data_IF_412728143416
#
_entry.id   IF_412728143416
#
_cell.length_a   1.000
_cell.length_b   1.000
_cell.length_c   1.000
_cell.angle_alpha   90.00
_cell.angle_beta   90.00
_cell.angle_gamma   90.00
#
_symmetry.space_group_name_H-M   'P 1'
#
loop_
_entity.id
_entity.type
_entity.pdbx_description
1 polymer ?
#
# COMPACT_ATOMS: atom_id res chain seq x y z
N UNK A 1 -17.43 -15.87 13.86
CA UNK A 1 -16.11 -15.85 14.34
C UNK A 1 -15.20 -15.56 13.16
N UNK A 2 -14.11 -14.77 13.37
CA UNK A 2 -13.43 -14.49 12.14
C UNK A 2 -12.43 -15.03 11.69
N UNK A 3 -12.20 -15.40 10.18
CA UNK A 3 -11.81 -16.66 10.15
C UNK A 3 -9.31 -16.00 10.35
N UNK A 4 -9.27 -16.84 10.99
CA UNK A 4 -7.30 -16.68 11.33
C UNK A 4 -6.92 -18.10 10.78
N UNK A 5 -5.57 -17.92 10.54
CA UNK A 5 -4.51 -18.62 10.12
C UNK A 5 -4.23 -18.92 11.70
N UNK A 6 -3.70 -17.76 12.30
CA UNK A 6 -2.76 -18.09 13.23
C UNK A 6 -3.52 -17.32 14.55
N UNK A 7 -5.01 -18.08 14.91
CA UNK A 7 -5.52 -17.31 16.10
C UNK A 7 -5.00 -16.70 17.16
N UNK A 8 -4.11 -17.79 17.99
CA UNK A 8 -3.44 -17.40 19.12
C UNK A 8 -2.38 -15.93 19.15
N UNK A 9 -1.99 -15.61 17.89
CA UNK A 9 -1.17 -14.77 17.60
C UNK A 9 -2.28 -13.22 17.56
N UNK A 10 -2.93 -13.45 16.44
CA UNK A 10 -3.82 -12.61 15.50
C UNK A 10 -5.25 -12.36 17.01
N UNK A 11 -5.57 -13.13 17.97
CA UNK A 11 -6.37 -12.78 19.09
C UNK A 11 -5.71 -12.56 20.21
N UNK A 12 -4.34 -12.21 20.51
CA UNK A 12 -3.35 -12.32 21.57
C UNK A 12 -4.20 -11.22 22.39
N UNK A 13 -4.14 -11.48 23.63
CA UNK A 13 -4.28 -9.95 24.63
C UNK A 13 -3.41 -9.35 24.55
N UNK A 14 -3.73 -7.51 24.35
CA UNK A 14 -2.84 -6.37 24.01
C UNK A 14 -1.41 -6.47 24.97
N UNK A 15 -1.77 -6.47 26.38
CA UNK A 15 -0.38 -6.50 27.38
C UNK A 15 0.43 -7.76 27.04
N UNK A 16 -0.50 -8.90 26.26
CA UNK A 16 0.69 -10.33 26.17
C UNK A 16 1.29 -9.92 24.40
N UNK A 17 0.74 -9.00 24.05
CA UNK A 17 1.52 -8.60 22.64
C UNK A 17 2.57 -7.51 22.94
N UNK A 18 2.13 -6.71 23.70
CA UNK A 18 3.09 -5.32 23.81
C UNK A 18 4.26 -6.05 24.57
N UNK A 19 4.43 -6.86 26.22
CA UNK A 19 5.55 -7.83 26.09
C UNK A 19 5.90 -8.78 25.43
N UNK A 20 5.37 -9.28 24.03
CA UNK A 20 6.06 -9.71 22.96
C UNK A 20 6.80 -8.93 22.64
N UNK A 21 6.02 -7.89 22.06
CA UNK A 21 6.79 -6.53 20.84
C UNK A 21 8.27 -6.33 22.20
N UNK A 22 8.11 -6.06 23.44
CA UNK A 22 8.93 -5.26 24.31
C UNK A 22 10.21 -6.57 23.95
N UNK A 23 10.11 -7.32 24.48
CA UNK A 23 11.41 -8.11 24.38
C UNK A 23 11.64 -8.77 22.40
N UNK A 24 11.31 -8.62 21.74
CA UNK A 24 11.43 -8.66 19.96
C UNK A 24 12.46 -7.80 20.18
N UNK A 25 11.64 -5.82 20.62
CA UNK A 25 12.57 -5.23 20.32
C UNK A 25 13.73 -5.01 20.22
N UNK A 26 13.75 -5.38 22.32
CA UNK A 26 15.07 -5.23 22.97
C UNK A 26 16.48 -6.44 21.87
N UNK A 27 15.83 -7.56 21.53
CA UNK A 27 17.07 -8.13 20.91
C UNK A 27 17.07 -7.75 19.50
N UNK A 28 15.80 -7.33 18.71
CA UNK A 28 16.50 -6.93 17.50
C UNK A 28 17.19 -5.67 17.37
N UNK A 29 17.22 -4.36 18.48
CA UNK A 29 17.74 -3.49 18.39
C UNK A 29 19.85 -4.09 18.63
N UNK A 30 19.94 -4.92 20.17
CA UNK A 30 21.09 -5.53 19.98
C UNK A 30 21.59 -5.83 18.72
N UNK A 31 20.67 -7.09 17.68
CA UNK A 31 21.19 -7.24 16.72
C UNK A 31 21.82 -7.12 15.74
N UNK A 32 20.60 -5.44 15.46
CA UNK A 32 21.58 -4.29 14.61
C UNK A 32 22.54 -3.45 14.75
N UNK A 33 22.91 -3.19 16.09
CA UNK A 33 24.20 -2.81 16.60
C UNK A 33 25.07 -3.54 16.13
N UNK A 34 24.97 -4.98 16.56
CA UNK A 34 25.96 -5.88 16.34
C UNK A 34 26.58 -6.30 14.97
N UNK A 35 25.76 -6.45 14.12
CA UNK A 35 25.40 -6.86 12.65
C UNK A 35 25.49 -5.22 11.60
N UNK A 36 24.67 -4.45 11.81
CA UNK A 36 24.80 -3.30 10.97
C UNK A 36 25.20 -1.76 11.08
N UNK A 37 26.49 -1.88 10.18
CA UNK A 37 27.11 -0.70 10.69
C UNK A 37 26.45 0.86 11.08
N UNK A 38 25.56 1.22 10.10
CA UNK A 38 24.93 1.60 9.78
C UNK A 38 24.22 2.14 11.07
N UNK A 39 23.46 1.01 12.11
CA UNK A 39 23.06 1.71 12.81
C UNK A 39 23.45 1.38 13.97
N UNK A 40 24.70 0.97 14.41
CA UNK A 40 25.83 1.29 15.23
C UNK A 40 25.86 3.06 15.30
N UNK A 41 26.39 3.42 13.87
CA UNK A 41 27.62 4.78 13.93
C UNK A 41 26.03 5.64 14.16
N UNK A 42 24.89 5.19 13.91
CA UNK A 42 23.38 6.27 13.89
C UNK A 42 23.23 6.23 15.14
N UNK A 43 22.92 5.10 15.99
CA UNK A 43 22.96 4.90 17.51
C UNK A 43 23.86 6.14 18.25
N UNK A 44 25.39 5.63 17.72
CA UNK A 44 26.61 6.32 19.01
C UNK A 44 26.03 7.93 18.51
N UNK A 45 26.03 8.33 17.35
CA UNK A 45 25.70 9.59 16.52
C UNK A 45 24.36 10.47 17.75
N UNK A 46 23.70 10.04 17.78
CA UNK A 46 22.50 9.71 18.93
C UNK A 46 22.40 9.55 19.90
N UNK A 47 23.87 9.26 20.43
CA UNK A 47 23.98 9.27 21.91
C UNK A 47 23.35 7.51 22.65
N UNK A 48 22.64 6.71 22.18
CA UNK A 48 21.59 5.77 22.25
C UNK A 48 22.45 4.40 22.35
N UNK A 49 22.95 3.75 23.09
CA UNK A 49 23.11 2.09 23.32
C UNK A 49 22.15 1.15 23.30
N UNK A 50 22.24 0.27 22.92
CA UNK A 50 21.45 -1.16 23.44
C UNK A 50 21.10 -1.13 24.46
N UNK A 51 21.43 -0.97 25.71
CA UNK A 51 21.30 -1.10 27.15
C UNK A 51 20.16 -0.02 27.38
N UNK A 52 19.92 1.49 26.42
CA UNK A 52 19.51 2.49 26.83
C UNK A 52 17.56 1.80 26.13
N UNK A 53 17.68 0.49 25.68
CA UNK A 53 16.17 0.13 24.87
C UNK A 53 16.02 -0.76 26.12
N UNK A 54 14.62 -1.16 26.66
CA UNK A 54 14.41 -1.77 27.77
C UNK A 54 12.75 -2.73 26.91
N UNK A 55 12.02 -1.68 26.71
CA UNK A 55 10.73 -2.12 26.17
C UNK A 55 10.65 -1.17 25.03
N UNK A 56 9.14 -1.36 24.42
CA UNK A 56 8.23 -0.47 23.62
C UNK A 56 8.30 1.06 23.67
N UNK A 57 8.18 1.64 25.45
CA UNK A 57 7.88 2.77 25.56
C UNK A 57 9.44 3.47 25.32
N UNK A 58 10.80 2.94 24.57
CA UNK A 58 12.04 3.50 25.11
C UNK A 58 12.06 3.73 23.39
N UNK A 59 11.42 3.08 22.20
CA UNK A 59 11.56 3.16 20.89
C UNK A 59 11.39 4.42 20.37
N UNK A 60 10.94 5.70 21.24
CA UNK A 60 11.26 6.50 20.74
C UNK A 60 12.67 7.40 20.88
N UNK A 61 13.62 6.51 21.73
CA UNK A 61 14.78 7.11 21.42
C UNK A 61 16.03 6.87 20.68
N UNK A 62 15.52 5.42 19.64
CA UNK A 62 15.97 5.30 18.49
C UNK A 62 16.01 6.14 17.88
N UNK A 63 16.82 6.82 16.81
CA UNK A 63 17.30 7.65 15.50
C UNK A 63 16.07 6.51 14.21
N UNK A 64 15.55 7.94 13.33
CA UNK A 64 14.78 7.60 12.19
C UNK A 64 15.58 7.19 11.42
N UNK A 65 15.07 6.37 10.39
CA UNK A 65 15.63 5.73 9.04
C UNK A 65 15.01 6.07 8.11
N UNK A 66 15.60 6.71 7.11
CA UNK A 66 14.67 7.26 5.58
C UNK A 66 15.03 6.64 4.68
N UNK A 67 14.43 6.50 3.64
CA UNK A 67 14.47 6.67 1.89
C UNK A 67 15.93 6.72 1.34
N UNK A 68 16.12 7.93 1.63
CA UNK A 68 17.68 8.57 1.76
C UNK A 68 19.01 7.88 1.94
N UNK A 69 18.43 7.27 3.39
CA UNK A 69 19.66 6.14 4.05
C UNK A 69 19.54 5.40 3.45
N UNK A 70 18.54 4.66 2.75
CA UNK A 70 18.28 3.23 2.32
C UNK A 70 19.22 3.48 0.99
N UNK A 71 19.14 4.63 0.14
CA UNK A 71 20.02 4.77 -1.38
C UNK A 71 21.55 5.12 -0.97
N UNK A 72 21.90 5.62 -0.06
CA UNK A 72 23.01 5.73 0.30
C UNK A 72 24.38 4.74 0.88
N UNK A 73 23.17 3.70 1.42
CA UNK A 73 23.15 2.68 2.05
C UNK A 73 23.48 1.32 1.04
N UNK A 74 23.43 2.21 -0.80
CA UNK A 74 22.89 1.10 -1.48
C UNK A 74 23.95 0.26 -2.02
N UNK A 75 24.52 -1.15 -2.29
CA UNK A 75 23.36 -2.14 -1.63
C UNK A 75 23.18 -2.93 -0.93
N UNK A 76 23.81 -3.17 0.18
CA UNK A 76 24.35 -4.07 0.78
C UNK A 76 24.65 -3.27 2.70
N UNK A 77 24.42 -2.12 2.71
CA UNK A 77 24.80 -1.33 3.64
C UNK A 77 23.59 -1.58 5.47
N UNK A 78 22.42 -2.16 4.70
CA UNK A 78 21.96 -2.60 5.42
C UNK A 78 21.69 -4.06 6.07
N UNK A 79 22.80 -4.80 5.34
CA UNK A 79 22.54 -6.23 5.31
C UNK A 79 22.49 -6.77 6.86
N UNK A 80 22.31 -7.64 7.24
CA UNK A 80 22.56 -8.02 8.97
C UNK A 80 23.09 -9.32 8.73
N UNK A 81 22.90 -10.14 8.02
CA UNK A 81 23.48 -11.38 7.38
C UNK A 81 24.70 -11.02 6.35
N UNK A 82 25.76 -12.61 6.06
CA UNK A 82 26.33 -13.04 5.19
C UNK A 82 25.58 -12.88 3.76
N UNK A 83 25.85 -12.54 3.02
CA UNK A 83 24.85 -12.45 1.55
C UNK A 83 24.65 -13.95 1.40
N UNK A 84 25.21 -15.02 1.70
CA UNK A 84 24.91 -16.39 1.80
C UNK A 84 24.01 -16.86 2.29
N UNK A 85 23.39 -16.39 3.13
CA UNK A 85 22.35 -16.54 3.92
C UNK A 85 21.11 -15.79 3.32
N UNK A 86 21.08 -15.17 2.25
CA UNK A 86 19.72 -14.18 2.04
C UNK A 86 19.84 -15.33 0.49
N UNK A 87 18.10 -15.47 0.61
CA UNK A 87 17.60 -16.52 -0.07
C UNK A 87 16.57 -15.75 -1.35
N UNK A 88 16.53 -14.42 -1.02
CA UNK A 88 16.10 -13.53 -1.93
C UNK A 88 16.46 -12.08 -2.14
N UNK A 89 16.33 -11.61 -2.80
CA UNK A 89 16.35 -9.88 -3.23
C UNK A 89 14.68 -9.34 -3.83
N UNK A 90 14.44 -8.73 -3.64
CA UNK A 90 13.34 -7.59 -3.62
C UNK A 90 13.82 -5.95 -4.47
N UNK A 91 13.23 -5.42 -4.67
CA UNK A 91 13.25 -3.80 -5.14
C UNK A 91 12.19 -3.04 -5.47
N UNK A 92 12.36 -1.77 -5.35
CA UNK A 92 11.51 -0.88 -5.47
C UNK A 92 11.48 -0.51 -6.94
N UNK A 93 10.77 0.15 -7.51
CA UNK A 93 10.40 0.59 -8.90
C UNK A 93 11.42 1.61 -9.74
N UNK A 94 11.99 2.08 -8.61
CA UNK A 94 13.04 3.12 -8.64
C UNK A 94 12.65 4.41 -9.80
N UNK A 95 11.36 4.88 -9.48
CA UNK A 95 10.52 6.27 -10.18
C UNK A 95 11.16 7.50 -9.98
N UNK A 96 11.26 7.93 -8.50
CA UNK A 96 12.07 8.78 -8.05
C UNK A 96 13.56 8.71 -8.08
N UNK A 97 14.53 7.63 -8.49
CA UNK A 97 15.68 7.97 -8.21
C UNK A 97 16.40 6.55 -7.84
N UNK A 98 17.26 6.45 -7.26
CA UNK A 98 18.17 5.13 -7.30
C UNK A 98 16.78 3.75 -6.51
N UNK A 99 17.25 3.10 -6.77
CA UNK A 99 16.48 1.72 -6.35
C UNK A 99 16.77 1.69 -4.85
N UNK A 100 15.60 0.88 -4.29
CA UNK A 100 16.30 0.08 -2.57
C UNK A 100 15.76 -1.20 -3.08
N UNK A 101 16.80 -1.92 -2.40
CA UNK A 101 16.35 -2.97 -2.94
C UNK A 101 16.52 -3.66 -0.96
N UNK A 102 15.97 -4.65 -1.08
CA UNK A 102 15.90 -5.41 0.53
C UNK A 102 16.03 -7.06 -0.14
N UNK A 103 16.59 -7.41 1.10
CA UNK A 103 17.07 -8.93 1.14
C UNK A 103 16.29 -9.64 2.26
N UNK A 104 15.96 -10.89 2.01
CA UNK A 104 15.48 -11.92 2.71
C UNK A 104 16.59 -13.23 3.07
N UNK A 105 16.52 -13.66 4.26
CA UNK A 105 16.46 -15.10 4.55
C UNK A 105 15.21 -16.18 4.73
N UNK A 106 15.73 -17.53 4.62
CA UNK A 106 14.76 -18.16 4.78
C UNK A 106 13.34 -17.74 6.06
N UNK A 107 13.83 -17.55 6.69
CA UNK A 107 12.77 -16.80 7.51
C UNK A 107 12.16 -15.99 7.37
N UNK A 108 12.64 -15.07 7.01
CA UNK A 108 12.15 -13.56 7.01
C UNK A 108 11.35 -13.65 5.56
N UNK A 109 11.17 -14.80 4.91
CA UNK A 109 10.16 -15.33 4.00
C UNK A 109 9.23 -15.97 4.45
N UNK A 110 9.40 -16.90 5.64
CA UNK A 110 8.41 -17.61 6.76
C UNK A 110 7.65 -17.02 6.91
N UNK A 111 8.13 -15.70 7.32
CA UNK A 111 7.07 -14.58 8.05
C UNK A 111 6.67 -13.70 7.40
N UNK A 112 6.68 -13.57 6.28
CA UNK A 112 6.41 -12.66 5.13
C UNK A 112 5.14 -13.73 4.49
N UNK A 113 5.35 -14.91 4.39
CA UNK A 113 4.31 -15.77 3.73
C UNK A 113 3.24 -15.69 4.78
N UNK A 114 3.77 -15.84 5.86
CA UNK A 114 2.39 -16.36 7.49
C UNK A 114 1.62 -14.98 7.42
N UNK A 115 2.22 -14.22 7.56
CA UNK A 115 1.54 -12.86 6.87
C UNK A 115 0.84 -12.22 5.92
N UNK A 116 0.74 -12.86 4.73
CA UNK A 116 0.11 -12.79 3.77
C UNK A 116 -1.46 -13.91 3.84
N UNK A 117 -0.43 -15.05 4.69
CA UNK A 117 -1.78 -16.34 4.49
C UNK A 117 -2.80 -15.74 5.55
N UNK A 118 -2.70 -14.73 6.93
CA UNK A 118 -3.70 -14.14 7.71
C UNK A 118 -4.16 -13.37 7.00
N UNK A 119 -3.65 -12.46 6.03
CA UNK A 119 -4.75 -11.37 5.01
C UNK A 119 -5.64 -11.85 4.18
N UNK A 120 -5.09 -13.28 3.92
CA UNK A 120 -5.78 -14.33 2.56
C UNK A 120 -6.90 -14.72 3.71
N UNK A 121 -6.90 -15.54 4.66
CA UNK A 121 -7.69 -15.96 5.43
C UNK A 121 -8.38 -15.18 5.94
N UNK A 122 -8.34 -13.36 6.38
CA UNK A 122 -9.43 -12.53 6.67
C UNK A 122 -9.97 -12.50 5.74
N UNK A 123 -9.60 -12.28 4.58
CA UNK A 123 -10.40 -12.13 2.85
C UNK A 123 -11.67 -13.06 3.01
N UNK A 124 -11.57 -14.64 3.75
CA UNK A 124 -12.31 -15.46 3.68
C UNK A 124 -11.82 -16.42 2.86
N UNK A 125 -10.27 -16.58 2.60
CA UNK A 125 -9.61 -17.69 1.81
C UNK A 125 -9.79 -19.12 2.94
N UNK A 126 -9.06 -19.94 2.02
CA UNK A 126 -9.67 -21.79 2.47
C UNK A 126 -8.65 -22.31 1.35
N UNK A 127 -8.57 -23.37 1.79
CA UNK A 127 -7.81 -24.32 1.42
C UNK A 127 -8.15 -24.91 -0.16
N UNK A 128 -9.34 -24.97 -0.44
CA UNK A 128 -10.45 -24.92 -1.29
C UNK A 128 -10.60 -23.88 -2.60
N UNK A 129 -10.20 -22.77 -2.30
CA UNK A 129 -10.35 -21.56 -2.71
C UNK A 129 -8.79 -21.70 -4.08
N UNK A 130 -9.35 -20.77 -5.04
CA UNK A 130 -8.22 -20.51 -6.43
C UNK A 130 -7.88 -19.23 -6.24
N UNK A 131 -6.40 -18.52 -6.10
CA UNK A 131 -5.77 -17.67 -5.49
C UNK A 131 -5.37 -17.05 -6.64
N UNK A 132 -5.83 -16.61 -7.81
CA UNK A 132 -5.78 -15.72 -8.65
C UNK A 132 -4.97 -14.37 -8.88
N UNK A 133 -3.11 -14.76 -8.99
CA UNK A 133 -2.39 -13.45 -8.61
C UNK A 133 -1.70 -12.70 -9.63
N UNK A 134 -2.52 -11.59 -9.92
CA UNK A 134 -2.68 -10.70 -10.94
C UNK A 134 -1.60 -9.33 -10.67
N UNK A 135 -0.48 -9.34 -9.48
CA UNK A 135 0.19 -8.63 -9.19
C UNK A 135 1.59 -8.94 -10.07
N UNK A 136 2.49 -7.50 -10.56
CA UNK A 136 3.76 -8.39 -11.05
C UNK A 136 4.92 -9.15 -10.13
N UNK A 137 5.33 -9.68 -10.86
CA UNK A 137 6.36 -10.91 -10.15
C UNK A 137 7.76 -10.05 -10.69
N UNK A 138 9.04 -10.77 -10.27
CA UNK A 138 10.75 -10.54 -10.64
C UNK A 138 10.81 -9.60 -9.32
N UNK A 139 11.18 -8.46 -9.45
CA UNK A 139 11.87 -7.72 -8.65
C UNK A 139 10.30 -7.41 -7.36
N UNK A 140 9.39 -6.99 -7.62
CA UNK A 140 8.48 -6.49 -7.04
C UNK A 140 7.95 -7.45 -5.72
N UNK A 141 7.50 -6.91 -4.98
CA UNK A 141 6.81 -7.93 -3.69
C UNK A 141 5.79 -8.13 -3.74
N UNK A 142 4.69 -8.00 -4.82
CA UNK A 142 3.02 -8.01 -4.49
C UNK A 142 2.82 -9.53 -4.96
N UNK A 143 3.17 -9.71 -6.01
CA UNK A 143 3.31 -11.22 -6.51
C UNK A 143 3.71 -12.19 -5.61
N UNK A 144 5.14 -12.11 -5.12
CA UNK A 144 5.39 -13.10 -4.36
C UNK A 144 5.58 -13.60 -3.03
N UNK A 145 4.90 -12.50 -2.55
CA UNK A 145 4.22 -11.97 -0.68
C UNK A 145 3.23 -12.95 -0.93
N UNK A 146 2.07 -12.34 -1.97
CA UNK A 146 0.54 -13.46 -2.11
C UNK A 146 0.47 -15.22 -2.68
N UNK A 147 1.37 -15.19 -3.40
CA UNK A 147 1.89 -16.32 -3.90
C UNK A 147 2.25 -17.15 -2.80
N UNK A 148 3.18 -17.13 -1.72
CA UNK A 148 3.68 -17.76 -1.03
C UNK A 148 2.72 -17.97 0.48
N UNK A 149 2.22 -16.41 0.25
CA UNK A 149 0.73 -16.72 1.83
C UNK A 149 -0.41 -17.77 1.20
N UNK A 150 -0.07 -17.39 -0.22
CA UNK A 150 -1.66 -18.65 -0.54
C UNK A 150 -1.29 -20.20 -0.37
N UNK A 151 0.22 -20.17 -0.83
CA UNK A 151 0.43 -21.97 -0.72
C UNK A 151 0.85 -21.99 1.17
N UNK A 152 0.77 -21.12 1.74
CA UNK A 152 0.56 -21.58 3.25
C UNK A 152 -0.86 -21.27 3.91
N UNK A 153 -1.85 -21.05 3.27
CA UNK A 153 -3.33 -21.48 3.34
C UNK A 153 -3.54 -22.79 2.88
N UNK A 154 -2.65 -22.96 1.85
CA UNK A 154 -2.99 -24.37 0.99
C UNK A 154 -4.01 -23.91 -0.20
N UNK A 155 -4.18 -22.71 -0.75
CA UNK A 155 -4.83 -22.19 -2.15
C UNK A 155 -4.38 -22.71 -3.24
N UNK A 156 -5.17 -23.22 -4.61
CA UNK A 156 -4.33 -23.58 -5.41
C UNK A 156 -4.13 -22.02 -6.06
N UNK A 157 -3.17 -21.90 -6.17
CA UNK A 157 -2.16 -20.24 -6.61
C UNK A 157 -1.98 -20.60 -8.22
N UNK A 158 -2.86 -19.81 -8.79
CA UNK A 158 -2.60 -18.65 -10.52
C UNK A 158 -1.31 -17.74 -10.24
N UNK A 159 -0.10 -18.47 -11.14
CA UNK A 159 0.81 -16.87 -10.41
C UNK A 159 0.68 -16.09 -11.85
N UNK A 160 -0.35 -15.41 -12.37
CA UNK A 160 -0.79 -14.76 -13.53
C UNK A 160 0.16 -13.80 -14.03
N UNK A 161 0.88 -12.93 -13.14
CA UNK A 161 1.26 -11.89 -12.99
C UNK A 161 0.73 -10.43 -13.47
N UNK A 162 0.80 -9.35 -13.75
CA UNK A 162 0.03 -8.24 -14.12
C UNK A 162 -0.13 -8.39 -16.17
N UNK A 163 -0.99 -7.64 -16.51
CA UNK A 163 -1.22 -7.34 -18.01
C UNK A 163 -1.81 -8.29 -18.41
N UNK A 164 -1.73 -8.67 -19.60
CA UNK A 164 -2.68 -9.65 -20.99
C UNK A 164 -4.05 -10.16 -20.20
N UNK A 165 -4.90 -8.56 -20.09
CA UNK A 165 -6.55 -8.67 -19.71
C UNK A 165 -7.39 -10.04 -20.49
N UNK A 166 -7.09 -10.56 -21.40
CA UNK A 166 -7.75 -11.57 -22.41
C UNK A 166 -7.40 -12.91 -21.57
N UNK A 167 -6.21 -13.08 -21.45
CA UNK A 167 -5.77 -14.21 -20.21
C UNK A 167 -6.09 -14.37 -18.96
N UNK A 168 -6.27 -13.07 -18.52
CA UNK A 168 -6.32 -13.24 -16.79
C UNK A 168 -8.08 -13.94 -16.83
N UNK A 169 -8.87 -13.16 -17.74
CA UNK A 169 -9.92 -13.33 -18.10
C UNK A 169 -10.16 -15.16 -18.11
N UNK A 170 -10.10 -15.17 -19.38
CA UNK A 170 -10.23 -17.09 -19.56
C UNK A 170 -9.32 -17.88 -18.52
N UNK A 171 -8.46 -17.62 -17.75
CA UNK A 171 -8.05 -18.54 -17.03
C UNK A 171 -8.62 -18.40 -15.39
N UNK A 172 -9.43 -17.22 -15.77
CA UNK A 172 -11.00 -17.02 -14.53
C UNK A 172 -11.66 -18.17 -14.62
N UNK A 173 -12.40 -17.77 -16.07
CA UNK A 173 -13.53 -18.71 -16.01
C UNK A 173 -12.95 -20.48 -16.23
N UNK A 174 -11.54 -20.42 -17.19
CA UNK A 174 -11.41 -22.20 -16.84
C UNK A 174 -10.85 -22.50 -15.50
N UNK A 175 -10.61 -22.16 -14.70
CA UNK A 175 -9.45 -22.56 -14.06
C UNK A 175 -10.49 -22.47 -12.25
N UNK A 176 -11.75 -20.82 -12.52
CA UNK A 176 -12.24 -21.26 -11.25
C UNK A 176 -12.36 -19.96 -10.64
N UNK A 177 -11.31 -19.16 -10.62
CA UNK A 177 -10.56 -18.56 -9.96
C UNK A 177 -11.39 -17.60 -8.71
N UNK A 178 -11.40 -17.69 -7.12
CA UNK A 178 -12.07 -17.47 -6.59
C UNK A 178 -11.66 -16.48 -5.56
N UNK A 179 -10.73 -15.92 -5.76
CA UNK A 179 -9.57 -14.64 -4.61
C UNK A 179 -9.07 -14.13 -6.07
N UNK A 180 -8.96 -12.89 -6.47
CA UNK A 180 -7.92 -11.64 -7.05
C UNK A 180 -7.41 -11.02 -5.94
N UNK A 181 -6.03 -10.85 -6.53
CA UNK A 181 -4.77 -10.12 -5.69
C UNK A 181 -4.03 -9.25 -6.90
N UNK A 182 -4.44 -8.09 -6.90
CA UNK A 182 -3.95 -7.13 -8.01
C UNK A 182 -4.00 -5.93 -7.39
N UNK A 183 -3.78 -4.81 -8.07
CA UNK A 183 -4.15 -3.35 -7.71
C UNK A 183 -5.32 -2.93 -8.32
N UNK A 184 -5.78 -2.14 -7.50
CA UNK A 184 -7.12 -1.39 -7.31
C UNK A 184 -7.23 -0.87 -8.31
N UNK A 185 -6.98 -0.37 -9.25
CA UNK A 185 -7.05 0.78 -10.51
C UNK A 185 -6.61 -0.47 -11.35
N UNK A 186 -5.88 -2.21 -11.32
CA UNK A 186 -6.53 -3.44 -12.76
C UNK A 186 -7.55 -3.78 -11.75
N UNK A 187 -8.19 -3.83 -10.97
CA UNK A 187 -9.42 -4.59 -10.71
C UNK A 187 -10.35 -3.96 -11.00
N UNK A 188 -10.71 -2.95 -11.60
CA UNK A 188 -11.16 -2.05 -11.63
C UNK A 188 -11.38 -2.18 -13.30
N UNK A 189 -10.14 -2.10 -14.04
CA UNK A 189 -10.14 -2.35 -15.26
C UNK A 189 -10.79 -3.83 -15.82
N UNK A 190 -10.22 -5.02 -15.30
CA UNK A 190 -10.68 -5.94 -15.26
C UNK A 190 -12.45 -6.55 -15.18
N UNK A 191 -12.73 -5.63 -14.04
CA UNK A 191 -14.30 -6.10 -13.84
C UNK A 191 -15.12 -5.09 -15.10
N UNK A 192 -14.53 -4.06 -15.76
CA UNK A 192 -14.77 -3.14 -17.36
C UNK A 192 -14.94 -4.17 -18.31
N UNK A 193 -13.48 -4.94 -18.49
CA UNK A 193 -13.24 -5.79 -19.33
C UNK A 193 -14.46 -6.98 -19.32
N UNK A 194 -14.35 -7.64 -18.27
CA UNK A 194 -15.51 -9.03 -18.06
C UNK A 194 -17.03 -8.64 -17.99
N UNK A 195 -17.35 -7.20 -17.87
CA UNK A 195 -18.90 -6.75 -18.44
C UNK A 195 -18.88 -6.60 -19.64
N UNK A 196 -18.25 -6.12 -20.49
CA UNK A 196 -18.05 -5.69 -21.67
C UNK A 196 -18.07 -6.68 -22.67
N UNK A 197 -17.33 -7.75 -22.35
CA UNK A 197 -17.25 -9.52 -22.60
C UNK A 197 -18.28 -9.94 -22.46
N UNK A 198 -19.37 -9.89 -22.16
CA UNK A 198 -20.13 -10.86 -21.54
C UNK A 198 -19.93 -11.97 -20.74
N UNK A 199 -18.35 -12.03 -19.84
CA UNK A 199 -17.78 -13.21 -19.12
C UNK A 199 -18.33 -13.35 -17.59
N UNK A 200 -19.27 -12.51 -17.16
CA UNK A 200 -19.71 -12.22 -15.62
C UNK A 200 -20.23 -12.91 -15.24
N UNK A 201 -21.21 -14.01 -15.86
CA UNK A 201 -21.54 -15.33 -15.09
C UNK A 201 -20.84 -16.47 -14.90
N UNK A 202 -19.81 -16.71 -15.86
CA UNK A 202 -18.67 -17.64 -15.88
C UNK A 202 -17.50 -17.30 -14.74
N UNK A 203 -17.57 -16.07 -13.99
CA UNK A 203 -16.36 -15.75 -13.11
C UNK A 203 -17.15 -16.28 -11.50
N UNK A 204 -16.49 -17.10 -10.96
CA UNK A 204 -16.68 -17.25 -9.57
C UNK A 204 -15.85 -16.28 -8.70
N UNK A 205 -15.40 -15.45 -8.93
CA UNK A 205 -14.69 -14.35 -7.94
C UNK A 205 -15.55 -14.03 -6.65
N UNK A 206 -15.40 -14.35 -5.11
CA UNK A 206 -15.81 -14.43 -3.88
C UNK A 206 -15.08 -13.03 -3.41
N UNK A 207 -13.89 -12.95 -3.24
CA UNK A 207 -13.57 -12.33 -2.72
C UNK A 207 -12.16 -11.08 -3.62
N UNK A 208 -11.56 -10.03 -3.09
CA UNK A 208 -10.29 -9.73 -4.00
C UNK A 208 -9.39 -8.85 -2.75
N UNK A 209 -7.94 -9.06 -2.64
CA UNK A 209 -7.31 -8.61 -2.01
C UNK A 209 -6.31 -7.35 -3.33
N UNK A 210 -6.41 -6.38 -2.47
CA UNK A 210 -6.12 -5.11 -3.49
C UNK A 210 -5.08 -4.23 -2.20
N UNK A 211 -4.02 -3.51 -3.40
CA UNK A 211 -3.43 -2.38 -2.71
C UNK A 211 -2.19 -2.15 -3.22
N UNK A 212 -0.98 -1.73 -2.80
CA UNK A 212 0.27 -1.32 -3.59
C UNK A 212 0.05 0.56 -4.26
N UNK A 213 -1.45 0.72 -3.99
CA UNK A 213 -1.85 2.00 -4.66
C UNK A 213 -3.03 2.07 -3.72
N UNK A 214 -3.02 4.18 -3.52
CA UNK A 214 -4.04 4.36 -2.49
C UNK A 214 -5.43 4.10 -3.33
N UNK A 215 -6.56 4.32 -2.90
CA UNK A 215 -8.21 3.77 -3.59
C UNK A 215 -9.17 4.39 -2.27
N UNK A 216 -10.30 4.86 -3.01
CA UNK A 216 -10.91 5.51 -2.36
C UNK A 216 -12.42 4.93 -2.11
N UNK A 217 -13.16 4.68 -0.99
CA UNK A 217 -14.00 3.87 -0.84
C UNK A 217 -15.68 3.50 -2.28
N UNK A 218 -15.57 4.61 -2.81
CA UNK A 218 -15.92 5.08 -3.82
C UNK A 218 -15.47 4.30 -5.11
N UNK A 219 -14.12 3.92 -5.10
CA UNK A 219 -13.66 3.05 -5.96
C UNK A 219 -13.83 1.34 -5.63
N UNK A 220 -13.74 1.36 -4.17
CA UNK A 220 -13.99 0.05 -3.73
C UNK A 220 -15.69 -0.69 -3.48
N UNK A 221 -16.70 0.40 -4.06
CA UNK A 221 -17.63 -0.23 -4.37
C UNK A 221 -18.15 -0.10 -5.25
N UNK A 222 -17.24 0.79 -6.37
CA UNK A 222 -17.22 0.34 -8.13
C UNK A 222 -16.82 -1.39 -8.20
N UNK A 223 -15.68 -1.65 -7.54
CA UNK A 223 -14.95 -2.76 -8.01
C UNK A 223 -16.00 -3.84 -7.43
N UNK A 224 -16.37 -4.00 -6.14
CA UNK A 224 -17.16 -4.73 -5.81
C UNK A 224 -18.22 -5.16 -6.31
N UNK A 225 -19.01 -4.22 -6.87
CA UNK A 225 -20.43 -3.70 -8.02
C UNK A 225 -19.98 -4.65 -9.18
N UNK A 226 -19.24 -4.34 -9.82
CA UNK A 226 -18.98 -4.35 -11.42
C UNK A 226 -17.99 -6.06 -11.71
N UNK A 227 -17.68 -6.84 -10.47
CA UNK A 227 -16.84 -8.33 -10.06
C UNK A 227 -17.94 -8.95 -9.19
N UNK A 228 -18.66 -8.46 -8.56
CA UNK A 228 -19.59 -9.14 -7.53
C UNK A 228 -18.97 -9.71 -6.47
N UNK A 229 -18.09 -9.12 -6.02
CA UNK A 229 -17.23 -9.48 -4.93
C UNK A 229 -16.88 -8.97 -3.84
N UNK A 230 -16.56 -9.21 -2.73
CA UNK A 230 -16.04 -7.95 -1.51
C UNK A 230 -14.24 -8.02 -1.98
N UNK A 231 -14.16 -6.65 -1.43
CA UNK A 231 -12.64 -5.80 -1.46
C UNK A 231 -12.42 -5.44 0.00
N UNK A 232 -11.03 -5.91 -0.06
CA UNK A 232 -10.44 -6.36 1.05
C UNK A 232 -8.91 -5.21 0.79
N UNK A 233 -8.05 -4.41 1.82
CA UNK A 233 -7.62 -3.69 1.41
C UNK A 233 -5.85 -4.06 1.99
N UNK A 234 -5.03 -4.23 1.33
CA UNK A 234 -3.60 -4.69 2.07
C UNK A 234 -2.30 -3.43 1.68
N UNK A 235 -1.67 -3.93 2.60
CA UNK A 235 -0.71 -2.77 3.15
C UNK A 235 0.69 -3.29 3.46
N UNK A 236 1.73 -2.87 1.99
CA UNK A 236 3.16 -2.78 2.78
C UNK A 236 4.23 -1.80 1.55
N UNK A 237 4.98 -2.29 1.82
CA UNK A 237 6.34 -1.47 1.33
C UNK A 237 7.42 -2.88 0.79
N UNK A 238 8.24 -2.51 0.17
CA UNK A 238 9.34 -3.85 -0.34
C UNK A 238 10.04 -3.24 0.95
N UNK A 239 10.60 -2.11 1.53
CA UNK A 239 11.78 -2.16 2.37
C UNK A 239 10.94 -2.64 3.52
N UNK A 240 9.94 -2.75 4.32
CA UNK A 240 9.35 -3.39 5.07
C UNK A 240 9.09 -4.99 5.30
N UNK A 241 8.63 -5.47 4.39
CA UNK A 241 8.63 -7.08 4.32
C UNK A 241 7.49 -6.95 3.09
N UNK A 242 7.17 -5.95 2.28
CA UNK A 242 6.02 -6.74 0.72
C UNK A 242 4.49 -6.27 1.67
N UNK A 243 3.35 -6.77 0.88
CA UNK A 243 2.30 -7.11 1.06
C UNK A 243 2.19 -7.60 2.30
N UNK A 244 0.80 -7.42 3.05
CA UNK A 244 0.98 -8.42 4.36
C UNK A 244 1.29 -7.30 6.26
N UNK A 245 2.01 -6.42 6.12
CA UNK A 245 2.49 -5.57 6.87
C UNK A 245 1.19 -5.03 7.63
N UNK A 246 0.13 -4.93 6.89
CA UNK A 246 -1.34 -4.98 7.37
C UNK A 246 -2.09 -5.43 6.23
N UNK A 247 -3.42 -5.61 7.19
CA UNK A 247 -4.64 -6.32 6.10
C UNK A 247 -5.89 -5.62 6.86
N UNK A 248 -7.20 -5.89 5.45
CA UNK A 248 -8.81 -5.57 6.45
C UNK A 248 -9.38 -6.98 6.34
N UNK A 249 -9.75 -7.04 7.83
CA UNK A 249 -10.97 -8.18 8.07
C UNK A 249 -11.81 -7.93 6.97
N UNK A 250 -12.94 -9.02 7.39
CA UNK A 250 -14.64 -9.13 6.76
C UNK A 250 -15.15 -7.25 7.60
N UNK A 251 -14.65 -6.71 8.38
CA UNK A 251 -15.58 -5.32 8.75
C UNK A 251 -15.04 -4.42 8.10
N UNK A 252 -13.85 -4.42 6.87
CA UNK A 252 -13.73 -3.25 6.05
C UNK A 252 -13.50 -2.03 6.76
N UNK A 253 -12.88 -1.68 8.22
CA UNK A 253 -12.75 -0.80 9.08
C UNK A 253 -11.20 -0.80 9.65
N UNK A 254 -10.59 -0.55 8.65
CA UNK A 254 -8.80 -0.52 8.93
C UNK A 254 -8.42 -1.73 8.47
N UNK A 255 -6.91 -1.71 8.44
CA UNK A 255 -6.42 -2.32 8.40
C UNK A 255 -5.47 -2.90 9.54
N UNK A 256 -5.67 -4.32 10.19
CA UNK A 256 -5.13 -4.95 11.48
C UNK A 256 -3.33 -5.17 10.74
N UNK A 257 -2.43 -3.74 11.41
CA UNK A 257 -0.86 -4.31 11.51
C UNK A 257 -0.47 -5.82 12.29
N UNK A 258 0.50 -6.58 11.41
CA UNK A 258 1.01 -7.65 11.99
C UNK A 258 2.11 -7.29 13.28
N UNK A 259 1.13 -6.69 14.15
CA UNK A 259 2.03 -6.10 15.33
C UNK A 259 3.35 -6.80 16.66
N UNK A 260 3.05 -8.42 16.00
CA UNK A 260 3.89 -9.19 16.82
C UNK A 260 5.36 -9.33 16.09
N UNK A 261 5.49 -8.68 14.56
CA UNK A 261 6.25 -7.92 13.78
C UNK A 261 6.42 -6.97 13.41
N UNK A 262 5.55 -5.89 13.37
CA UNK A 262 6.40 -4.77 13.00
C UNK A 262 5.61 -3.93 14.19
N UNK A 263 6.12 -2.71 14.63
CA UNK A 263 5.71 -1.85 15.69
C UNK A 263 5.56 -0.34 15.09
N UNK A 264 4.26 -0.18 14.98
CA UNK A 264 3.81 1.26 13.92
C UNK A 264 3.77 2.23 14.99
N UNK A 265 4.42 3.68 14.75
CA UNK A 265 3.72 4.93 15.48
C UNK A 265 3.57 5.54 14.29
N UNK A 266 2.95 6.74 14.63
CA UNK A 266 2.15 7.73 14.30
C UNK A 266 3.35 9.32 14.85
N UNK A 267 4.25 9.89 13.76
CA UNK A 267 4.68 11.19 13.91
C UNK A 267 4.23 12.50 13.73
N UNK A 268 4.62 13.26 13.51
CA UNK A 268 4.40 14.66 13.56
C UNK A 268 5.45 14.78 11.98
N UNK A 269 5.09 14.85 10.95
CA UNK A 269 6.34 14.71 9.98
C UNK A 269 7.28 16.07 10.20
N UNK A 270 7.29 17.55 10.49
CA UNK A 270 7.96 18.10 10.47
C UNK A 270 9.09 17.96 11.66
N UNK A 271 8.51 17.71 13.40
CA UNK A 271 9.26 17.47 14.21
C UNK A 271 9.46 16.30 14.66
N UNK A 272 9.23 15.42 13.86
CA UNK A 272 9.05 13.67 14.43
C UNK A 272 8.49 13.12 15.77
N UNK A 273 7.68 13.75 16.41
CA UNK A 273 6.92 13.76 18.06
C UNK A 273 6.35 12.98 17.60
N UNK A 274 6.00 12.31 18.15
CA UNK A 274 5.08 10.77 18.21
C UNK A 274 3.81 11.41 18.74
N UNK A 275 2.97 11.24 17.66
CA UNK A 275 1.39 11.24 17.67
C UNK A 275 0.45 10.68 18.88
N UNK A 276 -0.38 11.02 19.64
CA UNK A 276 -1.68 10.28 20.01
C UNK A 276 -2.23 9.01 19.52
N UNK A 277 -2.68 8.49 19.49
CA UNK A 277 -3.91 7.28 18.61
C UNK A 277 -5.11 8.42 18.22
N UNK A 278 -5.34 7.85 16.76
CA UNK A 278 -6.54 8.83 16.04
C UNK A 278 -5.86 10.27 15.56
N UNK A 279 -4.70 10.74 15.94
CA UNK A 279 -3.96 12.00 15.27
C UNK A 279 -3.82 11.44 13.64
N UNK A 280 -3.73 12.35 12.60
CA UNK A 280 -3.00 12.08 11.34
C UNK A 280 -1.80 12.42 11.54
N UNK A 281 -0.69 12.10 10.94
CA UNK A 281 0.35 11.77 10.97
C UNK A 281 1.35 11.06 10.09
N UNK A 282 2.38 11.02 10.13
CA UNK A 282 3.60 9.58 9.07
C UNK A 282 3.10 8.77 9.72
N UNK A 283 3.21 7.25 9.48
CA UNK A 283 3.22 6.45 9.71
C UNK A 283 4.89 6.06 9.74
N UNK A 284 5.30 5.38 10.59
CA UNK A 284 6.90 5.04 11.23
C UNK A 284 6.32 3.50 11.27
N UNK A 285 7.39 2.57 10.84
CA UNK A 285 7.61 1.37 11.25
C UNK A 285 9.07 0.15 11.76
N UNK A 286 8.99 0.02 12.78
CA UNK A 286 9.88 -0.79 13.10
C UNK A 286 9.60 -2.41 12.92
N UNK A 287 10.93 -2.91 12.23
CA UNK A 287 10.41 -4.30 12.27
C UNK A 287 11.29 -5.10 13.04
N UNK A 288 10.78 -5.89 14.20
CA UNK A 288 11.41 -7.07 15.07
C UNK A 288 11.59 -7.75 14.81
N UNK A 289 11.36 -8.32 13.51
CA UNK A 289 11.69 -10.18 13.66
C UNK A 289 12.41 -9.94 11.92
N UNK A 290 12.40 -9.53 11.17
CA UNK A 290 13.62 -9.29 10.26
C UNK A 290 14.89 -9.39 10.50
N UNK A 291 16.02 -10.13 9.78
CA UNK A 291 16.99 -10.44 10.18
C UNK A 291 18.12 -9.76 8.65
N UNK A 292 17.87 -10.50 7.60
CA UNK A 292 18.46 -10.20 6.38
C UNK A 292 18.67 -8.32 6.09
N UNK A 293 17.50 -7.87 6.35
CA UNK A 293 17.51 -6.35 6.10
C UNK A 293 16.12 -5.70 6.97
N UNK A 294 17.06 -5.54 8.40
CA UNK A 294 16.42 -4.70 9.06
C UNK A 294 15.98 -3.17 9.37
N UNK A 295 14.90 -2.47 9.84
CA UNK A 295 14.76 -1.56 9.48
C UNK A 295 14.00 -1.13 11.20
N UNK A 296 14.56 0.25 11.69
CA UNK A 296 13.91 0.41 12.77
C UNK A 296 13.48 1.75 12.75
N UNK A 297 12.45 2.10 12.89
CA UNK A 297 11.91 3.24 12.56
C UNK A 297 12.04 4.06 11.44
N UNK A 298 11.83 2.70 10.66
CA UNK A 298 11.43 3.61 8.88
C UNK A 298 10.27 4.73 8.84
N UNK A 299 11.02 5.44 8.31
CA UNK A 299 9.58 6.47 7.85
C UNK A 299 9.32 6.40 6.26
N UNK A 300 7.74 6.14 6.53
CA UNK A 300 7.40 5.62 5.28
C UNK A 300 6.72 6.86 4.70
N UNK A 301 6.56 7.73 4.69
CA UNK A 301 5.78 9.26 4.38
C UNK A 301 4.47 9.13 3.81
N UNK A 302 3.56 7.64 4.34
CA UNK A 302 2.59 7.57 4.36
C UNK A 302 2.01 8.31 5.22
N UNK A 303 0.35 8.77 5.18
CA UNK A 303 -0.18 9.91 6.41
C UNK A 303 -1.25 8.61 6.37
N UNK A 304 -1.24 8.39 7.77
CA UNK A 304 -2.76 7.82 8.15
C UNK A 304 -2.88 8.43 10.16
N UNK A 305 -3.85 7.72 10.09
CA UNK A 305 -4.17 7.46 11.48
C UNK A 305 -4.30 5.81 12.42
N UNK A 306 -3.42 5.81 13.20
CA UNK A 306 -3.96 3.98 14.31
C UNK A 306 -4.94 4.23 15.07
N UNK A 307 -6.03 2.80 15.36
CA UNK A 307 -6.85 2.81 16.65
C UNK A 307 -6.36 2.08 17.09
N UNK A 308 -6.59 1.78 18.53
CA UNK A 308 -7.10 0.22 19.02
C UNK A 308 -8.39 -0.85 19.25
N UNK A 309 -9.27 0.69 18.94
CA UNK A 309 -11.03 0.09 19.11
C UNK A 309 -10.89 -0.76 18.34
N UNK A 310 -11.80 -1.96 19.78
CA UNK A 310 -12.08 -2.88 19.53
C UNK A 310 -12.24 -3.42 18.37
N UNK A 311 -12.13 -4.06 17.36
CA UNK A 311 -13.04 -4.87 16.20
C UNK A 311 -14.01 -6.19 16.04
N UNK A 312 -14.93 -6.17 15.67
CA UNK A 312 -15.85 -6.92 16.05
C UNK A 312 -15.34 -8.39 15.56
N UNK A 313 -14.09 -8.37 14.34
CA UNK A 313 -13.74 -9.69 13.74
C UNK A 313 -13.45 -10.55 14.96
N UNK A 314 -12.54 -10.12 15.91
CA UNK A 314 -12.12 -10.51 17.34
C UNK A 314 -10.39 -10.19 17.02
N UNK A 315 -9.78 -10.04 16.48
CA UNK A 315 -8.53 -9.44 16.54
C UNK A 315 -8.15 -8.32 17.52
N UNK A 316 -7.04 -8.51 18.09
CA UNK A 316 -6.35 -7.07 18.95
C UNK A 316 -5.54 -6.47 18.82
N UNK A 317 -4.83 -6.91 17.55
CA UNK A 317 -4.22 -6.15 16.66
C UNK A 317 -4.55 -4.74 16.72
N UNK A 318 -3.69 -3.43 17.19
CA UNK A 318 -3.76 -2.23 16.20
C UNK A 318 -4.22 -1.82 14.86
N UNK A 319 -5.14 -1.44 14.24
CA UNK A 319 -5.47 -1.00 13.18
C UNK A 319 -4.87 0.39 12.57
N UNK A 320 -4.28 0.43 10.98
CA UNK A 320 -3.85 1.69 10.58
C UNK A 320 -5.12 2.01 9.43
N UNK A 321 -5.75 3.21 9.58
CA UNK A 321 -6.40 3.88 8.40
C UNK A 321 -5.89 3.49 6.89
N UNK A 322 -6.58 3.24 6.04
CA UNK A 322 -5.65 3.40 4.53
C UNK A 322 -4.86 4.80 4.55
N UNK A 323 -3.84 4.83 3.92
CA UNK A 323 -3.01 6.04 3.88
C UNK A 323 -4.03 7.10 2.88
N UNK A 324 -3.99 8.21 3.66
CA UNK A 324 -4.96 9.21 3.00
C UNK A 324 -4.01 10.29 1.84
N UNK A 325 -2.70 9.75 1.43
CA UNK A 325 -1.60 10.33 0.85
C UNK A 325 -0.47 10.07 1.46
N UNK A 326 0.21 10.64 1.05
CA UNK A 326 1.71 10.93 0.65
C UNK A 326 2.66 12.33 1.45
N UNK A 327 3.27 12.69 2.58
CA UNK A 327 4.17 13.95 2.66
C UNK A 327 4.74 14.04 1.62
N UNK A 328 5.06 13.67 0.79
CA UNK A 328 6.49 13.35 -0.54
C UNK A 328 5.32 13.65 -1.56
N UNK A 329 4.48 13.02 -2.06
CA UNK A 329 3.59 13.28 -2.86
C UNK A 329 2.28 14.47 -2.99
N UNK A 330 2.40 15.08 -1.90
CA UNK A 330 1.97 16.47 -1.56
C UNK A 330 2.23 17.16 -2.39
N UNK A 331 1.42 17.52 -3.24
CA UNK A 331 1.86 18.90 -3.88
C UNK A 331 1.61 20.36 -3.48
N UNK A 332 2.31 21.23 -3.37
CA UNK A 332 1.71 22.50 -3.18
C UNK A 332 1.88 23.07 -4.79
N UNK A 333 0.73 23.44 -4.40
CA UNK A 333 -0.09 24.42 -6.28
C UNK A 333 -0.45 25.67 -5.33
N UNK A 334 0.13 26.88 -5.60
CA UNK A 334 -0.54 28.08 -5.60
C UNK A 334 -0.76 28.21 -3.77
N UNK A 335 0.26 28.00 -3.24
CA UNK A 335 0.59 27.75 -1.58
C UNK A 335 -0.51 27.32 -0.99
N UNK A 336 -1.19 26.23 -1.62
CA UNK A 336 -2.56 24.86 -1.47
C UNK A 336 -1.85 23.64 -1.30
N UNK A 337 -2.07 22.72 -0.12
CA UNK A 337 -1.42 21.61 -0.34
C UNK A 337 -2.42 20.73 -1.05
N UNK A 338 -2.24 19.64 -2.09
CA UNK A 338 -2.86 19.16 -2.55
C UNK A 338 -3.00 17.21 -2.57
N UNK A 339 -3.48 16.51 -2.43
CA UNK A 339 -3.58 14.95 -2.92
C UNK A 339 -3.91 14.69 -3.81
N UNK A 340 -3.27 13.57 -4.49
CA UNK A 340 -3.84 13.61 -6.18
C UNK A 340 -5.54 12.83 -5.43
N UNK A 341 -5.75 11.54 -4.63
CA UNK A 341 -6.38 11.14 -3.80
C UNK A 341 -7.45 12.41 -3.42
N UNK A 342 -7.28 13.40 -3.45
CA UNK A 342 -8.35 14.31 -2.93
C UNK A 342 -9.47 14.62 -4.09
N UNK A 343 -8.29 14.51 -5.35
CA UNK A 343 -9.49 14.81 -6.50
C UNK A 343 -9.91 13.72 -7.24
N UNK A 344 -9.47 12.67 -6.84
CA UNK A 344 -9.86 11.78 -7.39
C UNK A 344 -11.02 11.25 -6.45
N UNK A 345 -11.69 11.75 -5.56
CA UNK A 345 -12.35 11.50 -4.55
C UNK A 345 -14.14 12.22 -5.61
N UNK A 346 -13.27 13.19 -5.79
CA UNK A 346 -14.10 14.53 -6.66
C UNK A 346 -14.91 13.66 -7.72
N UNK A 347 -13.74 13.12 -8.39
CA UNK A 347 -14.45 12.20 -10.14
C UNK A 347 -15.03 11.32 -9.93
N UNK A 348 -14.99 10.35 -8.88
CA UNK A 348 -15.33 9.02 -8.63
C UNK A 348 -16.72 9.41 -8.18
N UNK A 349 -16.91 10.48 -7.26
CA UNK A 349 -18.59 11.23 -6.71
C UNK A 349 -19.48 11.95 -8.21
N UNK A 350 -18.53 12.01 -8.91
CA UNK A 350 -19.17 13.04 -10.05
C UNK A 350 -19.31 11.69 -11.38
N UNK A 351 -19.31 10.19 -10.84
CA UNK A 351 -19.39 9.07 -11.45
C UNK A 351 -18.03 8.86 -12.90
N UNK A 352 -17.25 9.52 -12.69
CA UNK A 352 -15.98 9.24 -13.84
C UNK A 352 -15.53 7.79 -12.97
N UNK A 353 -14.59 7.06 -13.82
CA UNK A 353 -13.68 6.19 -13.23
C UNK A 353 -12.39 6.81 -13.03
N UNK A 354 -11.54 5.60 -12.50
CA UNK A 354 -10.11 6.20 -12.29
C UNK A 354 -8.93 6.38 -13.03
N UNK A 355 -9.39 6.94 -14.09
CA UNK A 355 -8.77 7.13 -15.60
C UNK A 355 -8.57 8.86 -15.46
N UNK A 356 -7.77 8.89 -14.79
CA UNK A 356 -7.28 10.35 -14.63
C UNK A 356 -5.73 10.45 -14.85
N UNK A 357 -5.66 11.94 -15.02
CA UNK A 357 -4.35 12.52 -14.70
C UNK A 357 -3.88 13.86 -14.54
N UNK A 358 -2.69 13.82 -13.59
CA UNK A 358 -2.82 15.48 -13.18
C UNK A 358 -1.48 16.04 -13.19
N UNK A 359 -1.87 16.99 -14.20
CA UNK A 359 -0.34 17.84 -15.14
C UNK A 359 -0.39 19.10 -13.95
N UNK A 360 0.81 19.59 -13.40
CA UNK A 360 0.76 20.15 -12.55
C UNK A 360 2.20 21.39 -13.34
N UNK A 361 1.82 22.22 -13.58
CA UNK A 361 2.98 23.18 -14.07
C UNK A 361 3.46 24.74 -13.67
N UNK A 362 4.04 25.23 -14.34
CA UNK A 362 4.39 26.65 -14.18
C UNK A 362 4.55 28.00 -15.48
N UNK A 363 3.53 28.68 -15.60
CA UNK A 363 3.76 29.48 -16.54
C UNK A 363 3.85 30.89 -15.87
N UNK A 364 5.27 30.99 -16.17
CA UNK A 364 5.82 32.35 -15.66
C UNK A 364 6.05 32.10 -14.20
N UNK A 365 5.62 33.14 -13.20
CA UNK A 365 5.73 32.85 -11.84
C UNK A 365 3.99 31.97 -11.06
N UNK A 366 3.65 31.83 -11.77
CA UNK A 366 2.20 31.04 -11.61
C UNK A 366 1.72 29.68 -11.46
N UNK A 367 2.34 28.91 -10.70
CA UNK A 367 1.24 27.07 -11.09
C UNK A 367 0.48 27.13 -11.33
N UNK A 368 0.16 25.98 -12.19
CA UNK A 368 -1.32 25.74 -12.83
C UNK A 368 -1.46 24.17 -12.36
N UNK A 369 -2.69 23.67 -12.75
CA UNK A 369 -3.09 22.53 -12.45
C UNK A 369 -3.87 21.91 -13.27
N UNK A 370 -4.03 21.68 -13.87
CA UNK A 370 -4.71 20.55 -15.01
C UNK A 370 -5.38 18.84 -14.36
N UNK A 371 -6.21 19.12 -14.42
CA UNK A 371 -7.18 17.22 -14.16
C UNK A 371 -7.69 16.88 -15.36
N UNK A 372 -6.74 15.56 -16.21
CA UNK A 372 -7.60 15.18 -17.42
C UNK A 372 -8.06 13.84 -16.86
N UNK A 373 -9.14 13.78 -17.75
CA UNK A 373 -10.12 12.62 -16.84
C UNK A 373 -10.60 12.01 -18.20
N UNK A 374 -10.72 10.79 -18.53
CA UNK A 374 -11.29 10.38 -19.57
C UNK A 374 -13.00 9.85 -19.33
N UNK A 375 -13.97 9.92 -20.20
CA UNK A 375 -14.88 9.89 -20.03
C UNK A 375 -15.48 8.96 -20.39
N UNK A 376 -16.31 8.12 -19.48
CA UNK A 376 -17.18 6.66 -19.20
C UNK A 376 -18.20 6.49 -20.96
N UNK A 377 -18.06 5.13 -21.01
CA UNK A 377 -19.23 5.07 -22.25
C UNK A 377 -20.53 5.15 -22.15
N UNK A 378 -21.08 4.90 -20.75
CA UNK A 378 -22.35 5.15 -20.24
C UNK A 378 -22.49 7.09 -20.67
N UNK A 379 -21.69 7.79 -19.93
CA UNK A 379 -21.82 8.98 -20.16
C UNK A 379 -21.52 9.92 -21.42
N UNK A 380 -21.18 9.14 -22.40
CA UNK A 380 -20.72 9.37 -24.14
C UNK A 380 -21.97 9.72 -24.50
N UNK A 381 -23.09 8.65 -24.17
CA UNK A 381 -24.39 8.23 -24.52
C UNK A 381 -25.45 9.48 -24.20
N UNK A 382 -24.81 10.13 -22.74
CA UNK A 382 -25.88 10.68 -22.64
C UNK A 382 -25.84 12.56 -23.29
N UNK A 383 -27.05 13.15 -23.40
CA UNK A 383 -26.96 14.39 -24.64
C UNK A 383 -26.75 16.00 -23.29
N UNK A 384 -25.29 15.39 -22.99
CA UNK A 384 -25.13 16.81 -22.02
C UNK A 384 -23.71 17.45 -22.16
N UNK A 385 -23.37 18.89 -23.03
CA UNK A 385 -22.28 19.56 -23.57
C UNK A 385 -21.06 18.80 -22.32
N UNK A 386 -19.85 18.68 -23.37
CA UNK A 386 -18.54 18.29 -22.38
C UNK A 386 -18.41 19.57 -21.54
N UNK A 387 -18.49 20.66 -22.05
CA UNK A 387 -18.10 22.00 -21.25
C UNK A 387 -18.92 22.06 -20.24
N UNK A 388 -19.76 21.54 -20.12
CA UNK A 388 -20.91 21.69 -19.02
C UNK A 388 -20.87 20.70 -17.60
N UNK A 389 -20.12 19.58 -18.16
CA UNK A 389 -19.30 18.52 -17.36
C UNK A 389 -18.18 18.85 -16.66
N UNK A 390 -17.35 19.40 -17.51
CA UNK A 390 -15.89 20.29 -16.66
C UNK A 390 -16.48 21.03 -16.04
N UNK A 391 -17.23 22.76 -16.04
CA UNK A 391 -17.71 23.15 -15.26
C UNK A 391 -18.19 22.10 -14.21
N UNK A 392 -18.94 21.32 -13.84
CA UNK A 392 -19.37 20.60 -12.91
C UNK A 392 -18.13 19.82 -12.17
N UNK A 393 -16.80 19.44 -12.64
CA UNK A 393 -15.76 18.79 -12.16
C UNK A 393 -14.89 20.05 -11.56
N UNK A 394 -14.84 21.07 -12.61
CA UNK A 394 -14.09 22.13 -11.64
C UNK A 394 -14.61 22.61 -10.57
N UNK A 395 -16.11 22.90 -10.64
CA UNK A 395 -16.74 23.32 -9.19
C UNK A 395 -16.54 22.41 -8.11
N UNK A 396 -16.95 21.78 -8.18
CA UNK A 396 -16.23 20.25 -7.09
C UNK A 396 -15.09 20.86 -6.23
N UNK A 397 -13.74 20.55 -7.49
CA UNK A 397 -12.07 20.58 -7.33
C UNK A 397 -11.77 21.91 -6.23
N UNK A 398 -12.64 23.10 -6.96
CA UNK A 398 -12.57 24.18 -5.95
C UNK A 398 -13.63 24.08 -4.85
N UNK A 399 -14.43 23.48 -4.95
CA UNK A 399 -14.95 22.91 -2.92
C UNK A 399 -13.73 22.33 -2.55
N UNK A 400 -13.50 21.02 -2.91
CA UNK A 400 -12.51 20.35 -2.06
C UNK A 400 -11.08 21.04 -2.10
N UNK A 401 -10.58 21.73 -2.98
CA UNK A 401 -9.18 22.38 -2.98
C UNK A 401 -9.15 24.14 -2.29
N UNK A 402 -9.87 24.37 -2.35
CA UNK A 402 -10.05 25.89 -2.27
C UNK A 402 -9.11 26.45 -3.74
N UNK A 403 -8.47 26.31 -4.70
CA UNK A 403 -7.84 26.55 -5.84
C UNK A 403 -8.79 26.26 -6.94
N UNK A 404 -8.64 27.59 -7.93
CA UNK A 404 -8.59 26.66 -9.05
C UNK A 404 -7.94 25.87 -9.98
N UNK A 405 -8.63 24.59 -10.23
CA UNK A 405 -8.37 23.33 -11.03
C UNK A 405 -8.62 24.03 -12.81
N UNK A 406 -7.79 23.44 -13.30
CA UNK A 406 -8.66 23.50 -15.18
C UNK A 406 -9.19 22.28 -15.18
N UNK A 407 -9.63 21.77 -16.06
CA UNK A 407 -10.06 20.41 -15.93
C UNK A 407 -10.12 20.06 -17.91
N UNK A 408 -9.82 18.98 -18.00
CA UNK A 408 -9.96 18.21 -20.04
C UNK A 408 -10.56 17.14 -19.76
N UNK A 409 -11.79 16.87 -20.04
CA UNK A 409 -12.41 15.40 -20.51
C UNK A 409 -12.08 15.06 -21.89
N UNK A 410 -11.20 13.86 -21.55
CA UNK A 410 -10.91 13.27 -22.58
C UNK A 410 -11.88 12.25 -23.05
N UNK A 411 -11.76 11.59 -24.62
CA UNK A 411 -12.16 10.37 -25.17
C UNK A 411 -11.68 9.23 -24.11
N UNK A 412 -12.83 7.92 -24.00
CA UNK A 412 -12.22 6.72 -23.27
C UNK A 412 -11.33 6.11 -24.32
N UNK A 413 -9.81 5.36 -23.32
CA UNK A 413 -8.52 5.08 -23.58
C UNK A 413 -7.98 6.09 -24.08
N UNK A 414 -7.80 6.97 -23.78
CA UNK A 414 -6.63 8.00 -23.90
C UNK A 414 -5.51 8.10 -23.21
N UNK A 415 -5.64 7.69 -22.01
CA UNK A 415 -4.89 7.31 -21.07
C UNK A 415 -4.22 6.49 -21.17
N UNK A 416 -2.92 6.36 -20.90
CA UNK A 416 -2.42 5.03 -21.26
C UNK A 416 -2.57 4.16 -20.02
N UNK A 417 -3.13 3.09 -19.59
CA UNK A 417 -3.27 2.08 -18.75
C UNK A 417 -2.13 1.61 -17.83
N UNK A 418 -1.36 1.69 -17.02
CA UNK A 418 -0.60 1.11 -15.94
C UNK A 418 -0.83 -0.49 -15.84
N UNK A 419 0.07 -1.22 -15.92
CA UNK A 419 -0.04 -2.46 -15.85
C UNK A 419 0.92 -3.02 -14.69
N UNK A 420 0.75 -2.06 -13.79
CA UNK A 420 1.28 -1.89 -12.50
C UNK A 420 0.77 -0.54 -11.50
N UNK A 421 1.47 -0.20 -10.86
CA UNK A 421 1.17 1.24 -10.14
C UNK A 421 0.81 2.07 -11.37
N UNK A 422 -0.31 3.11 -11.01
CA UNK A 422 -0.83 4.09 -11.89
C UNK A 422 -0.17 5.54 -11.61
N UNK A 423 0.41 6.05 -12.63
CA UNK A 423 1.01 6.97 -12.51
C UNK A 423 -0.29 8.43 -12.70
N UNK A 424 -0.26 9.32 -11.62
CA UNK A 424 -1.63 10.03 -11.57
C UNK A 424 -0.84 11.54 -11.62
N UNK A 425 -0.10 11.62 -11.42
CA UNK A 425 0.73 13.54 -11.41
C UNK A 425 1.83 13.17 -12.37
N UNK A 426 1.74 13.65 -12.84
CA UNK A 426 3.15 14.65 -13.96
C UNK A 426 3.17 16.32 -13.22
N UNK A 427 4.14 16.71 -12.65
CA UNK A 427 4.87 17.26 -12.64
C UNK A 427 6.20 17.98 -13.28
N UNK A 428 5.33 19.11 -14.32
CA UNK A 428 6.50 19.96 -15.21
C UNK A 428 7.22 20.79 -14.88
N UNK A 429 7.13 21.18 -13.12
CA UNK A 429 7.82 22.21 -12.88
C UNK A 429 9.33 22.00 -12.39
N UNK A 430 9.53 20.60 -12.07
CA UNK A 430 10.97 20.28 -11.97
C UNK A 430 11.98 20.30 -13.45
N UNK A 431 11.38 20.14 -14.75
CA UNK A 431 12.44 20.01 -16.28
C UNK A 431 12.46 22.01 -16.42
N UNK A 432 12.38 22.59 -15.84
CA UNK A 432 12.78 24.10 -15.81
C UNK A 432 13.67 24.94 -15.15
N UNK A 433 13.98 23.32 -13.59
CA UNK A 433 15.42 23.52 -12.91
C UNK A 433 16.34 22.72 -12.91
N UNK A 434 17.06 22.43 -14.35
CA UNK A 434 17.91 22.05 -14.33
C UNK A 434 19.53 23.08 -15.61
#
# INVERSE_FOLDING_TARGET
MGNYYQPEIETMPVEKLQALQSERLVEQVKYVYDHVEFYRNKMKEAGVEPEDIKGIEDLHKLPFVTKDDLRDQYPYGFLGVPLSECVRMQSTSGTTGRRVVAFYTQEDIDVWEDCCARAIMAAGGTKDDVCHVAYGYGLFTGGAGLHGGSHRVGCMTLPMSSGNTERQIQFMEDLGSTILCCTPSYAASLGESINEGGHRENIKLKAGIFGAEPWTEEMRHNIEESLGIKAYDIYGLTEISGPGVSFECEEQKGMHIQEDHFIPEIINPDTGEVLPEGEIGELVFTCITKKAYPLLRYRTRDLCYLTRKKCSCGRTHIRMHKPMGRSDDMMVVKGVNVWPSQIEAVLLKQGYQANYQILVDRIGNNDTIEVQVEMTPERKQEDVAIAAREKKIVHGLKNMLGIKVDVSILEPKTITRSEGKAVRVVDKRNLYNK
#
